data_IF_204237248575
#
_entry.id   IF_204237248575
#
_cell.length_a   1.000
_cell.length_b   1.000
_cell.length_c   1.000
_cell.angle_alpha   90.00
_cell.angle_beta   90.00
_cell.angle_gamma   90.00
#
_symmetry.space_group_name_H-M   'P 1'
#
loop_
_entity.id
_entity.type
_entity.pdbx_description
1 polymer ?
#
# COMPACT_ATOMS: atom_id res chain seq x y z
N UNK A 1 -12.69 -27.80 2.38
CA UNK A 1 -12.43 -27.13 1.09
C UNK A 1 -11.45 -25.84 2.01
N UNK A 2 -10.52 -25.79 1.20
CA UNK A 2 -9.53 -24.65 1.60
C UNK A 2 -10.02 -23.36 0.84
N UNK A 3 -10.15 -22.30 2.11
CA UNK A 3 -10.08 -20.98 1.93
C UNK A 3 -8.94 -20.46 1.07
N UNK A 4 -8.58 -19.89 0.28
CA UNK A 4 -7.60 -19.08 0.21
C UNK A 4 -7.35 -18.03 0.88
N UNK A 5 -5.83 -17.72 1.13
CA UNK A 5 -5.92 -16.07 1.75
C UNK A 5 -4.66 -15.76 1.21
N UNK A 6 -4.36 -14.26 0.57
CA UNK A 6 -3.86 -13.51 0.51
C UNK A 6 -3.22 -12.36 1.32
N UNK A 7 -1.32 -12.24 0.78
CA UNK A 7 -0.90 -11.75 2.08
C UNK A 7 -0.60 -10.13 1.66
N UNK A 8 -0.57 -9.21 2.03
CA UNK A 8 0.15 -7.71 1.23
C UNK A 8 1.14 -7.07 2.79
N UNK A 9 1.61 -6.56 2.39
CA UNK A 9 2.56 -5.59 3.13
C UNK A 9 2.64 -4.46 2.74
N UNK A 10 2.67 -2.85 3.92
CA UNK A 10 3.11 -1.79 3.25
C UNK A 10 3.34 -1.53 4.16
N UNK A 11 3.86 0.35 3.93
CA UNK A 11 4.44 1.18 4.63
C UNK A 11 3.04 2.43 4.95
N UNK A 12 3.40 2.97 6.06
CA UNK A 12 3.14 4.33 6.81
C UNK A 12 4.08 5.25 7.10
N UNK A 13 4.67 6.11 6.24
CA UNK A 13 5.40 6.96 6.05
C UNK A 13 4.94 8.37 6.60
N UNK A 14 6.06 8.57 7.31
CA UNK A 14 6.10 10.13 7.56
C UNK A 14 7.07 10.93 7.40
N UNK A 15 6.76 11.90 7.15
CA UNK A 15 7.80 13.27 6.92
C UNK A 15 7.37 14.54 6.68
N UNK A 16 8.06 14.95 7.34
CA UNK A 16 7.46 16.57 7.96
C UNK A 16 6.33 16.76 8.05
N UNK A 17 5.15 15.62 9.13
CA UNK A 17 4.21 16.36 9.91
C UNK A 17 3.41 15.87 8.42
N UNK A 18 3.91 14.82 7.39
CA UNK A 18 2.86 14.76 6.30
C UNK A 18 3.00 13.03 6.40
N UNK A 19 1.93 12.17 5.80
CA UNK A 19 1.78 10.87 5.08
C UNK A 19 2.11 10.76 4.00
N UNK A 20 2.47 10.31 3.46
CA UNK A 20 2.94 9.38 2.42
C UNK A 20 1.89 8.32 1.79
N UNK A 21 1.00 8.69 0.66
CA UNK A 21 -0.11 8.11 0.20
C UNK A 21 0.51 8.34 -1.80
N UNK A 22 -0.34 6.79 -2.20
CA UNK A 22 -0.01 6.69 -3.51
C UNK A 22 -1.70 6.44 -4.17
N UNK A 23 -2.14 6.91 -4.91
CA UNK A 23 -2.99 6.85 -5.70
C UNK A 23 -2.76 5.48 -6.70
N UNK A 24 -3.69 4.79 -6.59
CA UNK A 24 -3.81 3.54 -7.58
C UNK A 24 -4.39 3.44 -9.01
N UNK A 25 -4.05 3.52 -9.69
CA UNK A 25 -4.27 3.27 -10.62
C UNK A 25 -5.25 1.86 -10.92
N UNK A 26 -6.58 2.00 -11.27
CA UNK A 26 -7.96 1.32 -11.24
C UNK A 26 -7.96 0.48 -12.61
N UNK A 27 -7.76 -0.65 -12.50
CA UNK A 27 -8.20 -2.10 -13.51
C UNK A 27 -9.06 -1.05 -14.53
N UNK A 28 -8.52 -2.10 -15.77
CA UNK A 28 -9.62 -1.97 -16.99
C UNK A 28 -11.39 -2.77 -16.14
N UNK A 29 -11.02 -3.65 -15.55
CA UNK A 29 -12.67 -3.99 -14.86
C UNK A 29 -12.94 -2.72 -14.88
N UNK A 30 -12.98 -1.75 -14.17
CA UNK A 30 -13.51 -0.96 -12.98
C UNK A 30 -13.42 0.15 -13.74
N UNK A 31 -13.07 0.79 -15.11
CA UNK A 31 -12.72 1.97 -15.18
C UNK A 31 -14.09 2.54 -15.78
N UNK A 32 -14.58 2.10 -16.13
CA UNK A 32 -15.66 2.13 -16.42
C UNK A 32 -16.49 3.35 -15.95
N UNK A 33 -16.54 2.47 -14.72
CA UNK A 33 -16.93 3.11 -13.39
C UNK A 33 -16.68 4.32 -12.51
N UNK A 34 -15.55 4.65 -12.43
CA UNK A 34 -14.31 5.50 -12.09
C UNK A 34 -13.56 6.84 -13.01
N UNK A 35 -13.56 7.64 -12.88
CA UNK A 35 -12.74 8.04 -13.40
C UNK A 35 -11.11 8.28 -13.13
N UNK A 36 -10.76 7.84 -11.74
CA UNK A 36 -9.74 8.01 -11.36
C UNK A 36 -9.52 6.65 -10.24
N UNK A 37 -8.39 6.46 -10.02
CA UNK A 37 -8.50 5.56 -8.34
C UNK A 37 -8.56 5.97 -6.85
N UNK A 38 -8.20 5.54 -6.12
CA UNK A 38 -8.26 5.69 -4.57
C UNK A 38 -6.88 5.70 -4.05
N UNK A 39 -6.77 6.80 -3.12
CA UNK A 39 -5.42 6.78 -2.22
C UNK A 39 -5.54 5.56 -1.21
N UNK A 40 -4.55 5.61 -0.98
CA UNK A 40 -4.35 4.61 -0.03
C UNK A 40 -2.57 4.88 0.51
N UNK A 41 -2.00 3.85 1.29
CA UNK A 41 -0.70 3.30 1.49
C UNK A 41 -0.01 3.10 0.65
N UNK A 42 1.24 2.97 0.18
CA UNK A 42 1.95 2.42 -0.49
C UNK A 42 2.04 0.66 -0.17
N UNK A 43 1.08 -0.36 -0.81
CA UNK A 43 1.52 -1.65 -0.56
C UNK A 43 1.34 -2.79 -1.76
N UNK A 44 1.74 -4.06 -1.30
CA UNK A 44 1.86 -4.67 -2.22
C UNK A 44 1.79 -6.03 -1.84
N UNK A 45 2.11 -7.49 -2.80
CA UNK A 45 1.93 -8.69 -2.49
C UNK A 45 3.32 -9.32 -1.55
N UNK A 46 3.11 -10.35 -1.10
CA UNK A 46 4.69 -10.62 -0.59
C UNK A 46 4.90 -11.96 -1.17
N UNK A 47 6.21 -12.16 -1.78
CA UNK A 47 7.02 -12.53 -2.92
C UNK A 47 7.02 -14.07 -1.78
N UNK A 48 7.33 -15.28 -2.64
CA UNK A 48 7.37 -16.70 -1.93
C UNK A 48 8.98 -16.32 -1.24
N UNK A 49 8.62 -16.93 0.19
CA UNK A 49 9.16 -16.79 1.29
C UNK A 49 10.42 -15.49 1.68
N UNK A 50 9.31 -14.03 1.34
CA UNK A 50 9.76 -13.30 1.40
C UNK A 50 8.81 -12.52 3.38
N UNK A 51 9.72 -12.15 3.94
CA UNK A 51 8.91 -11.64 5.23
C UNK A 51 7.84 -10.40 5.16
N UNK A 52 6.90 -10.52 5.50
CA UNK A 52 6.12 -9.35 6.04
C UNK A 52 6.64 -7.70 5.73
N UNK A 53 7.78 -7.60 6.58
CA UNK A 53 8.57 -5.95 7.02
C UNK A 53 9.31 -6.38 5.31
N UNK A 54 10.10 -7.30 4.86
CA UNK A 54 11.26 -6.68 3.41
C UNK A 54 9.85 -7.15 2.40
N UNK A 55 8.73 -7.36 2.37
CA UNK A 55 7.62 -7.12 1.68
C UNK A 55 7.80 -5.31 1.12
N UNK A 56 6.78 -5.36 2.87
CA UNK A 56 6.81 -3.69 3.07
C UNK A 56 7.74 -2.65 2.46
N UNK A 57 8.96 -2.75 2.88
CA UNK A 57 10.45 -2.15 2.57
C UNK A 57 10.38 -2.17 0.94
N UNK A 58 10.36 -3.54 0.46
CA UNK A 58 10.51 -4.01 -1.22
C UNK A 58 9.20 -2.69 -1.58
N UNK A 59 7.83 -2.51 -1.82
CA UNK A 59 7.02 -2.46 -2.20
C UNK A 59 6.72 -0.90 -1.80
N UNK A 60 6.78 -0.11 -1.05
CA UNK A 60 7.17 0.98 -0.73
C UNK A 60 8.10 1.68 -1.65
N UNK A 61 9.50 1.38 -1.92
CA UNK A 61 10.91 1.70 -3.08
C UNK A 61 9.85 1.43 -4.56
N UNK A 62 9.26 0.20 -4.85
CA UNK A 62 8.86 -0.12 -5.87
C UNK A 62 7.84 1.10 -6.44
N UNK A 63 6.83 1.33 -5.46
CA UNK A 63 5.59 2.38 -6.13
C UNK A 63 6.06 3.53 -5.58
N UNK A 64 7.13 3.86 -4.97
CA UNK A 64 7.56 5.69 -4.40
C UNK A 64 8.63 6.20 -4.77
N UNK A 65 9.91 5.13 -5.09
CA UNK A 65 11.18 5.88 -4.79
C UNK A 65 11.79 6.19 -4.03
N UNK A 66 11.15 5.81 -2.81
CA UNK A 66 11.94 5.86 -1.61
C UNK A 66 12.78 4.62 -0.59
N UNK A 67 13.74 4.69 -0.41
CA UNK A 67 14.19 3.93 -0.03
C UNK A 67 14.00 4.16 2.00
N UNK A 68 13.00 3.13 2.53
CA UNK A 68 12.78 3.16 4.04
C UNK A 68 12.70 1.56 4.57
N UNK A 69 12.84 2.06 5.82
CA UNK A 69 13.40 1.47 7.20
C UNK A 69 12.37 1.37 8.20
N UNK A 70 11.52 0.21 8.50
CA UNK A 70 10.63 0.31 9.45
C UNK A 70 11.30 0.29 10.82
N UNK A 71 10.47 1.15 11.51
CA UNK A 71 11.04 1.53 12.97
C UNK A 71 10.93 0.39 13.74
N UNK A 72 10.14 -0.16 13.88
CA UNK A 72 9.83 -1.57 14.74
C UNK A 72 9.73 -3.02 13.82
N UNK A 73 10.39 -3.75 14.43
CA UNK A 73 10.22 -5.39 13.92
C UNK A 73 8.65 -5.44 13.41
N UNK A 74 7.54 -4.89 14.61
CA UNK A 74 6.08 -5.34 14.70
C UNK A 74 5.62 -4.31 13.89
N UNK A 75 4.33 -4.72 12.66
CA UNK A 75 3.46 -4.09 12.12
C UNK A 75 2.54 -3.39 12.95
N UNK A 76 2.30 -1.89 12.54
CA UNK A 76 1.66 -1.03 13.41
C UNK A 76 0.23 -0.85 13.40
N UNK A 77 -0.61 -1.52 12.48
CA UNK A 77 -1.85 -1.94 11.71
C UNK A 77 -1.71 -3.00 10.89
N UNK A 78 -2.55 -4.04 11.13
CA UNK A 78 -3.15 -4.94 10.35
C UNK A 78 -4.50 -5.04 10.09
N UNK A 79 -5.40 -5.34 8.51
CA UNK A 79 -6.49 -5.42 8.27
C UNK A 79 -6.30 -6.51 7.43
N UNK A 80 -7.88 -7.51 7.95
CA UNK A 80 -8.03 -8.65 7.38
C UNK A 80 -9.56 -8.42 6.96
N UNK A 81 -10.11 -8.87 5.53
CA UNK A 81 -10.93 -8.59 4.78
C UNK A 81 -11.13 -9.70 4.16
N UNK A 82 -12.37 -10.20 3.89
CA UNK A 82 -12.95 -11.17 2.40
C UNK A 82 -12.81 -10.12 1.55
N UNK A 83 -12.21 -10.97 0.66
CA UNK A 83 -12.62 -10.17 -1.13
C UNK A 83 -13.17 -11.84 -1.75
N UNK A 84 -13.68 -11.04 -3.29
CA UNK A 84 -14.74 -12.21 -4.04
C UNK A 84 -13.68 -12.67 -5.13
N UNK A 85 -12.83 -13.35 -5.34
CA UNK A 85 -11.99 -13.57 -6.81
C UNK A 85 -12.89 -14.76 -7.83
N UNK A 86 -13.50 -14.45 -8.98
CA UNK A 86 -13.99 -15.40 -9.42
C UNK A 86 -15.10 -15.99 -8.78
N UNK A 87 -15.92 -15.54 -8.25
CA UNK A 87 -17.07 -15.78 -7.34
C UNK A 87 -16.41 -16.90 -6.23
N UNK A 88 -15.29 -16.73 -5.87
CA UNK A 88 -14.85 -17.76 -4.53
C UNK A 88 -14.28 -16.05 -3.36
N UNK A 89 -14.86 -16.95 -2.31
CA UNK A 89 -13.84 -15.77 -1.21
C UNK A 89 -12.56 -15.94 -0.88
N UNK A 90 -11.52 -14.77 -0.95
CA UNK A 90 -10.18 -14.89 -0.56
C UNK A 90 -9.88 -13.99 1.01
N UNK A 91 -9.47 -14.76 1.89
CA UNK A 91 -9.49 -13.82 3.13
C UNK A 91 -8.52 -12.84 2.70
N UNK A 92 -7.53 -11.49 2.68
CA UNK A 92 -7.00 -10.88 2.79
C UNK A 92 -6.56 -10.13 4.26
N UNK A 93 -5.43 -10.36 4.02
CA UNK A 93 -4.26 -9.46 5.30
C UNK A 93 -3.13 -8.67 4.79
N UNK A 94 -2.97 -7.56 5.22
CA UNK A 94 -2.38 -6.57 5.05
C UNK A 94 -1.91 -6.26 6.53
N UNK A 95 -0.47 -5.98 6.38
CA UNK A 95 0.33 -5.49 7.23
C UNK A 95 0.78 -3.92 7.00
N UNK A 96 0.85 -3.13 7.54
CA UNK A 96 1.59 -1.65 7.99
C UNK A 96 2.80 -1.49 9.04
N UNK A 97 3.68 -0.92 8.07
CA UNK A 97 4.65 -1.23 9.18
C UNK A 97 5.12 1.04 9.38
N UNK A 98 5.57 1.29 10.46
CA UNK A 98 5.89 2.54 10.45
C UNK A 98 7.49 2.52 9.64
N UNK A 99 7.40 3.43 9.28
CA UNK A 99 8.30 3.92 8.41
C UNK A 99 9.28 4.91 8.42
N UNK A 100 10.63 4.89 8.10
CA UNK A 100 11.23 6.13 7.99
C UNK A 100 12.02 6.02 6.47
N UNK A 101 12.13 7.32 5.90
CA UNK A 101 12.86 7.44 4.14
C UNK A 101 14.00 7.46 5.03
N UNK A 102 15.13 6.08 4.37
CA UNK A 102 16.68 6.69 4.09
C UNK A 102 16.94 7.48 2.98
N UNK A 103 16.20 7.57 1.89
CA UNK A 103 17.16 7.94 0.93
C UNK A 103 15.96 8.23 -0.56
N UNK A 104 15.88 8.83 -0.96
CA UNK A 104 14.92 9.24 -1.89
C UNK A 104 15.46 9.36 -3.39
N UNK A 105 14.76 8.49 -4.28
CA UNK A 105 15.53 8.21 -5.43
C UNK A 105 14.18 8.92 -6.45
N UNK A 106 15.39 9.09 -7.63
CA UNK A 106 14.34 9.72 -9.28
C UNK A 106 13.89 8.55 -9.63
N UNK A 107 12.52 8.42 -9.40
CA UNK A 107 12.46 6.97 -9.96
C UNK A 107 10.97 7.15 -10.64
N UNK A 108 10.24 6.72 -11.83
CA UNK A 108 9.10 6.56 -12.23
C UNK A 108 8.19 5.73 -11.13
N UNK A 109 7.05 6.08 -10.58
CA UNK A 109 6.05 4.84 -10.03
C UNK A 109 5.58 4.02 -10.46
N UNK A 110 5.20 2.77 -10.26
CA UNK A 110 5.01 1.38 -11.44
C UNK A 110 3.92 1.86 -11.80
N UNK A 111 3.61 1.36 -12.36
CA UNK A 111 2.34 1.60 -13.46
C UNK A 111 0.84 1.69 -13.21
N UNK A 112 1.00 0.71 -12.06
CA UNK A 112 0.01 0.56 -11.18
C UNK A 112 -0.35 1.56 -10.45
N UNK A 113 0.39 2.80 -10.30
CA UNK A 113 0.26 4.24 -9.38
C UNK A 113 0.09 5.44 -10.00
N UNK A 114 -1.17 5.65 -10.09
CA UNK A 114 -1.15 7.16 -10.89
C UNK A 114 -0.83 8.56 -10.31
N UNK A 115 -0.56 8.52 -8.97
CA UNK A 115 -0.03 9.80 -8.49
C UNK A 115 0.48 9.31 -6.96
N UNK A 116 1.56 9.95 -6.70
CA UNK A 116 2.06 10.40 -4.89
C UNK A 116 2.41 11.39 -4.38
N UNK A 117 1.66 11.31 -3.07
CA UNK A 117 1.77 12.79 -2.72
C UNK A 117 2.36 12.51 -1.20
N UNK A 118 2.57 13.82 -0.84
CA UNK A 118 3.18 13.99 0.89
C UNK A 118 1.70 14.89 1.54
N UNK A 119 0.87 14.52 2.08
CA UNK A 119 -0.45 15.39 2.55
C UNK A 119 -0.21 15.50 3.86
N UNK A 120 -0.71 16.41 4.89
CA UNK A 120 -1.13 16.98 5.77
C UNK A 120 -1.95 16.16 6.75
N UNK A 121 -1.74 15.40 7.75
CA UNK A 121 -2.87 14.63 8.58
C UNK A 121 -4.12 14.75 7.93
N UNK A 122 -5.13 15.96 8.22
CA UNK A 122 -6.38 15.93 7.97
C UNK A 122 -6.27 15.72 6.46
N UNK A 123 -6.08 15.69 5.54
CA UNK A 123 -5.84 16.04 4.37
C UNK A 123 -6.00 14.48 3.69
N UNK A 124 -4.95 13.47 4.49
CA UNK A 124 -4.66 11.96 4.27
C UNK A 124 -6.30 11.47 5.14
N UNK A 125 -6.48 11.89 6.16
CA UNK A 125 -7.78 11.18 6.56
C UNK A 125 -9.03 11.21 6.06
N UNK A 126 -9.16 12.03 4.87
CA UNK A 126 -10.39 12.72 4.20
C UNK A 126 -10.08 11.88 2.90
N UNK A 127 -9.06 11.62 1.99
CA UNK A 127 -8.53 11.28 1.22
C UNK A 127 -8.70 9.44 1.02
N UNK A 128 -8.59 8.83 2.85
CA UNK A 128 -8.79 7.94 2.70
C UNK A 128 -9.86 7.05 3.24
N UNK A 129 -10.80 8.04 3.81
CA UNK A 129 -12.29 7.85 4.24
C UNK A 129 -13.27 7.54 2.92
N UNK A 130 -12.45 7.54 2.13
CA UNK A 130 -13.57 6.88 0.81
C UNK A 130 -13.13 5.81 0.31
N UNK A 131 -12.59 4.81 0.78
CA UNK A 131 -11.98 4.07 0.44
C UNK A 131 -13.19 2.43 1.38
#
# INVERSE_FOLDING_TARGET
>A
MNSKVDFAAGGIILLDEKILLVKNRLSEEYAGDYDSGFWGYPKGHLNDEETPLKAAEREVYEETGFKVSAINEKPIAESSYEIKKDGKPIKKTVWFYEMSVIESFSKEPDHEIEEIALVPFQEAYELLAYE
#
